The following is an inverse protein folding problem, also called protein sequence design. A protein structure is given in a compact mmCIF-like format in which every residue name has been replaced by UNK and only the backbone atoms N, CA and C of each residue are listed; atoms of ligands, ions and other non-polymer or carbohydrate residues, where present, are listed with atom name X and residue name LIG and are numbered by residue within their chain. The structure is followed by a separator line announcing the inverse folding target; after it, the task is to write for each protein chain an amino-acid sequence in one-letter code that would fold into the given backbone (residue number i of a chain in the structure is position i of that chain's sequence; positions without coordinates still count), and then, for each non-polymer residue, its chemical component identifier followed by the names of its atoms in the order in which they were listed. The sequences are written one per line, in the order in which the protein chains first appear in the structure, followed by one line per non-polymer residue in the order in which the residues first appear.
data_IF_927152087812
#
_entry.id   IF_927152087812
#
_cell.length_a   1.000
_cell.length_b   1.000
_cell.length_c   1.000
_cell.angle_alpha   90.00
_cell.angle_beta   90.00
_cell.angle_gamma   90.00
#
_symmetry.space_group_name_H-M   'P 1'
#
loop_
_entity.id
_entity.type
_entity.pdbx_description
1 polymer ?
#
# COMPACT_ATOMS: atom_id res chain seq x y z
N UNK A 1 -2.11 25.91 1.96
CA UNK A 1 -1.51 25.16 1.08
C UNK A 1 -2.30 25.32 -0.81
N UNK A 2 -1.66 25.16 -1.58
CA UNK A 2 -2.23 24.65 -2.42
C UNK A 2 -3.18 24.12 -2.79
N UNK A 3 -4.39 24.24 -3.62
CA UNK A 3 -5.43 23.11 -3.80
C UNK A 3 -5.13 22.04 -4.30
N UNK A 4 -4.13 22.37 -5.51
CA UNK A 4 -3.45 20.65 -6.20
C UNK A 4 -2.81 20.24 -4.87
N UNK A 5 -2.09 20.91 -4.09
CA UNK A 5 -1.97 19.64 -2.49
C UNK A 5 -2.70 19.32 -2.21
N UNK A 6 -3.72 19.33 -1.86
CA UNK A 6 -5.31 19.44 -0.93
C UNK A 6 -5.53 18.05 -1.93
N UNK A 7 -5.59 18.08 -2.85
CA UNK A 7 -6.40 16.84 -4.19
C UNK A 7 -5.38 15.79 -4.32
N UNK A 8 -3.92 16.78 -4.34
CA UNK A 8 -3.06 14.92 -4.28
C UNK A 8 -2.68 14.35 -2.68
N UNK A 9 -2.98 15.25 -1.79
CA UNK A 9 -3.18 14.86 -0.10
C UNK A 9 -4.13 13.74 -0.36
N UNK A 10 -5.34 14.19 -0.95
CA UNK A 10 -6.57 13.04 -0.83
C UNK A 10 -6.48 11.92 -1.18
N UNK A 11 -5.70 11.76 -2.37
CA UNK A 11 -5.54 10.81 -3.51
C UNK A 11 -4.52 9.81 -3.37
N UNK A 12 -3.15 10.43 -2.09
CA UNK A 12 -2.32 9.58 -1.40
C UNK A 12 -2.94 8.65 -0.28
N UNK A 13 -4.66 9.41 0.58
CA UNK A 13 -4.67 9.07 1.73
C UNK A 13 -5.53 7.96 1.21
N UNK A 14 -6.49 8.08 -0.38
CA UNK A 14 -7.21 6.96 -0.66
C UNK A 14 -6.22 5.66 -1.00
N UNK A 15 -5.21 5.91 -1.43
CA UNK A 15 -4.42 4.71 -2.25
C UNK A 15 -3.92 4.00 -0.89
N UNK A 16 -3.44 4.89 0.42
CA UNK A 16 -3.13 3.91 1.61
C UNK A 16 -3.97 3.59 1.94
N UNK A 17 -5.55 3.99 2.45
CA UNK A 17 -6.50 2.76 2.48
C UNK A 17 -7.20 1.80 1.58
N UNK A 18 -6.63 1.80 0.36
CA UNK A 18 -6.79 0.79 -0.44
C UNK A 18 -5.76 -0.72 0.02
N UNK A 19 -4.47 -0.40 0.31
CA UNK A 19 -3.25 -0.78 0.99
C UNK A 19 -4.00 -1.73 2.14
N UNK A 20 -4.47 -0.87 2.96
CA UNK A 20 -4.99 -1.24 4.14
C UNK A 20 -5.55 -2.52 4.16
N UNK A 21 -6.89 -2.21 3.05
CA UNK A 21 -7.90 -2.97 3.33
C UNK A 21 -7.26 -4.47 2.61
N UNK A 22 -6.39 -4.39 1.67
CA UNK A 22 -5.35 -5.23 0.95
C UNK A 22 -4.81 -6.27 2.03
N UNK A 23 -4.21 -5.32 3.03
CA UNK A 23 -3.23 -6.26 4.04
C UNK A 23 -4.62 -7.13 5.11
N UNK A 24 -5.37 -6.18 5.20
CA UNK A 24 -6.80 -6.74 6.19
C UNK A 24 -7.35 -8.26 5.46
N UNK A 25 -7.33 -8.00 4.04
CA UNK A 25 -8.52 -8.67 3.47
C UNK A 25 -7.59 -10.38 3.28
N UNK A 26 -5.42 -10.10 3.01
CA UNK A 26 -5.23 -11.12 3.10
C UNK A 26 -4.48 -11.87 4.38
N UNK A 27 -4.84 -10.97 5.79
CA UNK A 27 -4.32 -11.32 7.49
C UNK A 27 -5.58 -12.43 7.48
N UNK A 28 -7.23 -11.61 7.20
CA UNK A 28 -8.06 -12.48 7.37
C UNK A 28 -8.26 -13.80 6.53
N UNK A 29 -7.44 -14.25 5.61
CA UNK A 29 -7.46 -15.27 4.42
C UNK A 29 -8.36 -15.15 3.28
N UNK A 30 -9.02 -13.90 3.24
CA UNK A 30 -10.30 -13.45 2.04
C UNK A 30 -9.54 -13.32 0.52
N UNK A 31 -8.31 -12.83 0.79
CA UNK A 31 -7.14 -12.76 -0.41
C UNK A 31 -6.21 -13.77 -0.04
N UNK A 32 -5.36 -13.95 -1.13
CA UNK A 32 -4.32 -14.83 -0.91
C UNK A 32 -3.75 -14.62 -2.09
N UNK A 33 -2.16 -14.60 -2.11
CA UNK A 33 -1.46 -14.52 -3.62
C UNK A 33 -0.17 -15.54 -3.22
N UNK A 34 0.15 -16.07 -4.50
CA UNK A 34 0.79 -17.29 -5.48
C UNK A 34 1.37 -16.95 -6.25
N UNK A 35 2.21 -17.51 -6.49
CA UNK A 35 3.13 -17.38 -7.83
C UNK A 35 3.02 -18.60 -8.32
N UNK A 36 3.32 -19.18 -9.67
CA UNK A 36 3.25 -20.06 -10.86
C UNK A 36 5.16 -20.43 -11.34
N UNK A 37 5.52 -21.39 -11.62
CA UNK A 37 6.82 -21.48 -11.26
C UNK A 37 6.39 -22.14 -13.15
N UNK A 38 7.68 -22.19 -13.97
CA UNK A 38 7.61 -22.31 -15.28
C UNK A 38 6.94 -23.85 -15.53
N UNK A 39 6.68 -24.64 -14.76
CA UNK A 39 6.20 -26.16 -14.37
C UNK A 39 4.97 -25.68 -14.14
N UNK A 40 4.42 -24.90 -13.68
CA UNK A 40 2.97 -24.50 -13.23
C UNK A 40 2.39 -24.94 -11.57
N UNK A 41 3.82 -25.13 -10.82
CA UNK A 41 3.74 -25.38 -9.52
C UNK A 41 3.24 -23.77 -8.42
N UNK A 42 2.46 -24.40 -7.69
CA UNK A 42 1.95 -23.17 -6.73
C UNK A 42 3.14 -22.70 -5.68
N UNK A 43 3.50 -21.58 -5.06
CA UNK A 43 4.30 -21.22 -4.35
C UNK A 43 3.48 -19.99 -3.45
N UNK A 44 2.73 -20.44 -2.21
CA UNK A 44 1.96 -19.33 -1.85
C UNK A 44 2.97 -18.24 -1.29
N UNK A 45 2.80 -16.88 -1.73
CA UNK A 45 3.70 -15.81 -1.20
C UNK A 45 3.11 -14.83 -0.60
N UNK A 46 1.45 -15.32 0.22
CA UNK A 46 0.56 -14.00 0.93
C UNK A 46 1.86 -13.25 1.76
N UNK A 47 2.11 -14.39 2.94
CA UNK A 47 2.78 -13.29 3.64
C UNK A 47 4.09 -12.60 3.06
N UNK A 48 4.48 -12.75 2.15
CA UNK A 48 5.46 -11.59 1.52
C UNK A 48 4.60 -10.32 0.26
N UNK A 49 3.70 -10.85 0.53
CA UNK A 49 3.02 -9.55 -0.28
C UNK A 49 2.38 -9.05 0.75
N UNK A 50 1.80 -9.10 2.06
CA UNK A 50 1.96 -8.48 3.13
C UNK A 50 2.74 -7.62 3.23
N UNK A 51 4.26 -8.13 3.39
CA UNK A 51 5.43 -7.05 4.04
C UNK A 51 5.27 -5.92 2.50
N UNK A 52 5.32 -6.12 1.77
CA UNK A 52 4.94 -5.45 0.68
C UNK A 52 4.10 -4.29 0.72
N UNK A 53 2.87 -4.40 0.73
CA UNK A 53 2.00 -3.60 0.90
C UNK A 53 2.13 -2.66 2.39
N UNK A 54 2.28 -3.23 3.30
CA UNK A 54 2.98 -2.67 5.01
C UNK A 54 3.70 -1.48 4.36
N UNK A 55 5.21 -2.13 4.07
CA UNK A 55 6.20 -1.09 3.03
C UNK A 55 5.49 0.41 2.50
N UNK A 56 4.57 -0.10 1.66
CA UNK A 56 3.71 0.81 1.05
C UNK A 56 3.34 2.15 1.62
N UNK A 57 2.32 1.30 2.42
CA UNK A 57 1.61 2.05 3.62
C UNK A 57 2.51 2.84 4.64
N UNK A 58 3.91 2.17 5.26
CA UNK A 58 4.52 3.36 5.56
C UNK A 58 5.03 4.39 4.66
N UNK A 59 5.45 4.19 3.51
CA UNK A 59 6.20 5.51 2.62
C UNK A 59 4.96 6.38 1.85
N UNK A 60 3.65 5.74 2.00
CA UNK A 60 2.70 6.72 2.39
C UNK A 60 2.31 7.59 3.05
N UNK A 61 2.76 7.34 4.36
CA UNK A 61 2.20 7.91 5.79
C UNK A 61 3.60 9.18 5.28
N UNK A 62 4.65 8.73 4.54
CA UNK A 62 5.60 9.72 5.24
C UNK A 62 5.75 10.53 4.54
N UNK A 63 5.22 10.35 2.82
CA UNK A 63 4.65 11.27 1.97
C UNK A 63 3.73 12.15 2.34
N UNK A 64 2.46 11.74 3.12
CA UNK A 64 1.08 12.91 3.39
C UNK A 64 1.74 13.30 4.57
N UNK A 65 2.59 12.80 5.37
CA UNK A 65 3.57 13.77 6.63
C UNK A 65 4.50 14.58 6.28
N UNK A 66 4.63 14.58 4.57
CA UNK A 66 5.52 16.19 4.62
C UNK A 66 4.85 16.71 3.88
N UNK A 67 3.84 16.37 3.55
CA UNK A 67 2.93 17.44 2.30
C UNK A 67 2.08 18.06 3.94
N UNK A 68 2.24 17.72 4.93
CA UNK A 68 0.95 18.64 5.80
C UNK A 68 2.11 19.49 6.84
N UNK A 69 3.42 18.97 6.35
CA UNK A 69 4.28 19.78 7.32
C UNK A 69 4.59 20.64 6.19
N UNK A 70 4.60 20.95 4.91
CA UNK A 70 5.12 21.70 4.08
C UNK A 70 6.45 21.63 3.44
N UNK A 71 6.84 20.29 3.78
CA UNK A 71 8.12 19.85 3.58
C UNK A 71 8.65 19.07 2.06
N UNK A 72 8.46 20.26 1.18
CA UNK A 72 9.12 19.53 -0.15
C UNK A 72 10.30 20.24 -0.68
N UNK A 73 11.51 20.39 0.32
CA UNK A 73 12.74 21.24 -0.09
C UNK A 73 12.91 22.63 -0.90
#
# INVERSE_FOLDING_TARGET
MKEAMKVYRAKLLDDRFKHQEIVSSMQSGRLQSFELDSAGNRTECTSERIRDHESLIQTLNEVIAAIDRGDFG
#
